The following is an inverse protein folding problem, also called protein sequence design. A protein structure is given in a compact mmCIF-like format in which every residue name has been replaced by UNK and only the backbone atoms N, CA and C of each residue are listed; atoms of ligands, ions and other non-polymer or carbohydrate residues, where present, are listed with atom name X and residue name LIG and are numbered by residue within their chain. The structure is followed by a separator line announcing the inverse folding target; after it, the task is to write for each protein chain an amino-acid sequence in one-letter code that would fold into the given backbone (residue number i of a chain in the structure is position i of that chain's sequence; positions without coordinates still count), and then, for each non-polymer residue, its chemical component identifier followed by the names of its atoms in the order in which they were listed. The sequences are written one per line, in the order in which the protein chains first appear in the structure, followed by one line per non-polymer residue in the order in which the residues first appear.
data_IF_853567910874
#
_entry.id   IF_853567910874
#
_cell.length_a   1.000
_cell.length_b   1.000
_cell.length_c   1.000
_cell.angle_alpha   90.00
_cell.angle_beta   90.00
_cell.angle_gamma   90.00
#
_symmetry.space_group_name_H-M   'P 1'
#
loop_
_entity.id
_entity.type
_entity.pdbx_description
1 polymer ?
#
# COMPACT_ATOMS: atom_id res chain seq x y z
N UNK A 1 5.97 3.53 -3.57
CA UNK A 1 6.52 1.97 -3.51
C UNK A 1 5.80 1.56 -2.62
N UNK A 2 6.32 0.27 -2.49
CA UNK A 2 5.16 -0.97 -1.74
C UNK A 2 6.54 -1.38 -1.13
N UNK A 3 6.54 -1.92 0.22
CA UNK A 3 7.29 -2.70 0.86
C UNK A 3 7.42 -4.57 0.40
N UNK A 4 7.84 -4.20 -0.04
CA UNK A 4 8.12 -5.80 -0.73
C UNK A 4 9.28 -5.93 -0.26
N UNK A 5 9.92 -7.08 -0.23
CA UNK A 5 11.32 -7.91 -0.07
C UNK A 5 12.54 -7.42 -0.94
N UNK A 6 13.14 -6.87 -0.42
CA UNK A 6 14.15 -5.85 -1.38
C UNK A 6 14.74 -6.36 -2.68
N UNK A 7 14.47 -8.01 -3.21
CA UNK A 7 14.86 -8.37 -4.25
C UNK A 7 13.88 -8.29 -4.98
N UNK A 8 12.45 -8.51 -4.82
CA UNK A 8 11.28 -8.61 -5.30
C UNK A 8 10.80 -7.33 -5.74
N UNK A 9 11.48 -6.44 -4.93
CA UNK A 9 11.10 -4.66 -5.37
C UNK A 9 11.66 -4.31 -6.61
N UNK A 10 13.23 -5.03 -6.49
CA UNK A 10 13.70 -4.73 -7.33
C UNK A 10 13.62 -4.74 -8.79
N UNK A 11 13.38 -6.52 -8.85
CA UNK A 11 12.42 -7.40 -9.79
C UNK A 11 11.43 -6.85 -10.83
N UNK A 12 10.23 -5.87 -9.62
CA UNK A 12 9.40 -5.83 -10.15
C UNK A 12 9.36 -4.20 -11.11
N UNK A 13 10.37 -3.25 -10.98
CA UNK A 13 10.56 -1.97 -11.68
C UNK A 13 9.59 -1.07 -11.85
N UNK A 14 8.91 -0.90 -13.23
CA UNK A 14 8.29 -0.32 -13.52
C UNK A 14 7.01 -0.80 -14.28
N UNK A 15 7.04 -2.24 -14.04
CA UNK A 15 5.58 -3.15 -14.57
C UNK A 15 4.18 -2.40 -14.37
N UNK A 16 3.35 -3.06 -15.48
CA UNK A 16 1.93 -2.54 -15.14
C UNK A 16 0.93 -2.62 -13.77
N UNK A 17 0.34 -2.14 -13.69
CA UNK A 17 -0.24 -1.64 -12.11
C UNK A 17 -1.07 -3.58 -12.24
N UNK A 18 -1.29 -4.04 -12.97
CA UNK A 18 -1.98 -5.76 -12.89
C UNK A 18 -0.81 -6.31 -12.51
N UNK A 19 0.44 -6.34 -13.33
CA UNK A 19 1.57 -7.46 -12.44
C UNK A 19 2.35 -6.51 -11.46
N UNK A 20 1.94 -5.41 -10.82
CA UNK A 20 2.53 -5.52 -9.18
C UNK A 20 1.49 -5.72 -8.31
N UNK A 21 -0.11 -6.16 -8.73
CA UNK A 21 -0.98 -6.61 -8.11
C UNK A 21 -0.97 -7.70 -7.44
N UNK A 22 -0.64 -8.63 -8.84
CA UNK A 22 -0.64 -10.21 -8.35
C UNK A 22 0.17 -10.62 -7.62
N UNK A 23 1.72 -9.26 -7.71
CA UNK A 23 2.69 -9.72 -6.78
C UNK A 23 2.67 -9.65 -5.81
N UNK A 24 1.76 -8.08 -5.33
CA UNK A 24 1.63 -7.85 -3.82
C UNK A 24 0.87 -8.81 -2.94
N UNK A 25 -0.33 -9.72 -3.55
CA UNK A 25 -1.02 -10.58 -3.13
C UNK A 25 -0.06 -11.62 -1.92
N UNK A 26 1.46 -11.89 -2.75
CA UNK A 26 1.75 -13.15 -2.27
C UNK A 26 2.52 -12.80 -0.77
N UNK A 27 2.89 -11.25 -0.63
CA UNK A 27 3.91 -11.00 0.61
C UNK A 27 3.47 -11.02 1.59
N UNK A 28 4.26 -10.81 2.47
CA UNK A 28 3.70 -10.88 3.72
C UNK A 28 3.66 -9.57 4.55
N UNK A 29 3.64 -8.41 3.68
CA UNK A 29 3.17 -7.26 4.77
C UNK A 29 1.44 -6.70 4.37
N UNK A 30 0.86 -7.16 5.38
CA UNK A 30 -0.28 -6.90 5.31
C UNK A 30 -1.23 -5.55 4.92
N UNK A 31 -0.48 -4.27 4.72
CA UNK A 31 -0.75 -3.40 3.65
C UNK A 31 -0.77 -3.61 2.39
N UNK A 32 0.31 -4.67 1.33
CA UNK A 32 0.59 -4.72 0.77
C UNK A 32 -0.57 -5.55 0.00
N UNK A 33 -1.31 -6.68 0.80
CA UNK A 33 -1.68 -7.53 0.49
C UNK A 33 -3.53 -7.06 0.78
N UNK A 34 -3.85 -5.89 1.49
CA UNK A 34 -4.94 -5.10 0.97
C UNK A 34 -5.15 -4.57 -0.19
N UNK A 35 -3.92 -3.97 -1.02
CA UNK A 35 -3.84 -3.53 -2.01
C UNK A 35 -4.36 -4.18 -3.17
N UNK A 36 -4.16 -5.42 -3.11
CA UNK A 36 -4.09 -6.50 -3.71
C UNK A 36 -5.77 -7.01 -3.90
N UNK A 37 -6.04 -7.02 -2.55
CA UNK A 37 -7.76 -7.88 -2.46
C UNK A 37 -8.77 -6.43 -2.41
N UNK A 38 -8.67 -6.01 -2.17
CA UNK A 38 -9.39 -4.58 -2.01
C UNK A 38 -9.23 -3.42 -3.19
N UNK A 39 -8.38 -3.27 -3.74
CA UNK A 39 -8.31 -2.67 -4.42
C UNK A 39 -8.44 -2.63 -6.21
N UNK A 40 -9.31 -3.51 -6.83
CA UNK A 40 -9.43 -3.72 -7.98
C UNK A 40 -9.57 -3.07 -9.43
N UNK A 41 -10.42 -2.05 -8.51
CA UNK A 41 -10.60 -0.87 -9.63
C UNK A 41 -10.24 0.60 -8.75
N UNK A 42 -9.61 1.52 -9.14
CA UNK A 42 -9.00 2.49 -8.74
C UNK A 42 -10.20 4.00 -8.98
N UNK A 43 -10.71 4.04 -7.93
CA UNK A 43 -11.76 5.34 -8.35
C UNK A 43 -11.39 6.27 -7.44
N UNK A 44 -11.86 7.76 -7.58
CA UNK A 44 -11.34 8.44 -6.57
C UNK A 44 -11.65 8.67 -4.96
N UNK A 45 -12.71 7.93 -4.99
CA UNK A 45 -13.37 7.71 -3.68
C UNK A 45 -13.06 6.67 -2.90
N UNK A 46 -12.19 5.53 -3.73
CA UNK A 46 -11.28 4.53 -3.39
C UNK A 46 -10.19 4.62 -2.77
N UNK A 47 -9.30 5.94 -3.90
CA UNK A 47 -8.36 6.93 -3.63
C UNK A 47 -8.01 7.45 -1.94
N UNK A 48 -9.09 8.12 -1.75
CA UNK A 48 -9.50 9.10 -0.83
C UNK A 48 -9.72 8.54 0.67
N UNK A 49 -10.42 7.11 0.55
CA UNK A 49 -10.49 5.83 1.59
C UNK A 49 -9.64 5.46 1.68
N UNK A 50 -8.65 4.74 1.13
CA UNK A 50 -7.16 4.59 1.26
C UNK A 50 -6.17 5.21 1.94
N UNK A 51 -6.03 6.86 1.28
CA UNK A 51 -5.05 8.10 1.76
C UNK A 51 -5.81 8.19 3.57
N UNK A 52 -6.50 8.12 3.58
CA UNK A 52 -7.78 8.28 5.01
C UNK A 52 -6.78 7.52 5.92
N UNK A 53 -7.24 6.11 5.50
CA UNK A 53 -6.50 5.16 6.43
C UNK A 53 -5.02 4.90 6.39
N UNK A 54 -4.46 5.44 5.86
CA UNK A 54 -3.04 5.64 5.67
C UNK A 54 -2.56 6.98 6.81
N UNK A 55 -3.20 7.77 6.31
CA UNK A 55 -2.63 8.85 7.16
C UNK A 55 -3.20 8.62 8.87
N UNK A 56 -4.04 7.65 9.43
CA UNK A 56 -4.54 7.34 10.68
C UNK A 56 -3.22 6.43 10.92
N UNK A 57 -2.40 5.41 10.44
CA UNK A 57 -1.63 4.91 10.39
C UNK A 57 -0.16 5.61 10.16
N UNK A 58 0.27 6.17 9.90
CA UNK A 58 0.96 7.17 9.96
C UNK A 58 1.03 8.29 11.21
N UNK A 59 -0.12 8.95 11.47
CA UNK A 59 0.09 9.25 12.84
C UNK A 59 -0.20 8.35 14.02
N UNK A 60 -0.55 7.19 14.24
CA UNK A 60 -0.07 6.70 15.08
C UNK A 60 1.63 5.95 15.03
N UNK A 61 2.27 6.31 14.01
CA UNK A 61 3.60 5.30 14.35
C UNK A 61 4.11 7.10 14.99
N UNK A 62 3.94 8.15 14.08
CA UNK A 62 4.91 9.61 14.63
C UNK A 62 4.12 10.35 15.66
N UNK A 63 2.69 10.24 16.19
CA UNK A 63 2.85 10.31 17.42
C UNK A 63 2.10 11.77 17.72
N UNK A 64 1.75 11.92 16.75
CA UNK A 64 1.56 13.36 16.13
C UNK A 64 0.28 14.19 17.54
N UNK A 65 -0.04 13.77 17.99
CA UNK A 65 -0.98 14.07 19.06
C UNK A 65 0.01 14.41 20.49
N UNK A 66 1.29 13.78 20.87
CA UNK A 66 2.42 14.22 21.26
C UNK A 66 3.11 15.70 21.00
N UNK A 67 2.98 16.04 19.71
CA UNK A 67 3.48 17.06 19.37
C UNK A 67 2.36 18.52 19.67
N UNK A 68 1.65 18.62 19.99
CA UNK A 68 0.13 19.81 20.20
C UNK A 68 0.57 20.57 21.63
#
# INVERSE_FOLDING_TARGET
MTMLEAGKNRDIGNVSFVDKKTRSAGEHVCLDKKIAEDNANWTPERIESRQRALANIAASVWRIAQLS
#
